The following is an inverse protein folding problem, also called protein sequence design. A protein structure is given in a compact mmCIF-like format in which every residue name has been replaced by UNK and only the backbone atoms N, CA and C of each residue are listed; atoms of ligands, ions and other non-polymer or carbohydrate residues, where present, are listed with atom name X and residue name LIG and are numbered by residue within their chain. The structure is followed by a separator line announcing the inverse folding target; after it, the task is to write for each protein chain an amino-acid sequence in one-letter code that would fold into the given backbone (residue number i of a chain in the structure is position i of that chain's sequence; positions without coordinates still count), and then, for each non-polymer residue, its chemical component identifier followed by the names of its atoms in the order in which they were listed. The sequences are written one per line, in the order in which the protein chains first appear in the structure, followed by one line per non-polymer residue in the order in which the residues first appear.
data_IF_882512178654
#
_entry.id   IF_882512178654
#
_cell.length_a   1.000
_cell.length_b   1.000
_cell.length_c   1.000
_cell.angle_alpha   90.00
_cell.angle_beta   90.00
_cell.angle_gamma   90.00
#
_symmetry.space_group_name_H-M   'P 1'
#
loop_
_entity.id
_entity.type
_entity.pdbx_description
1 polymer ?
#
# COMPACT_ATOMS: atom_id res chain seq x y z
N UNK A 1 46.40 29.12 1.94
CA UNK A 1 44.74 29.82 1.06
C UNK A 1 44.63 28.77 0.16
N UNK A 2 44.22 27.77 0.33
CA UNK A 2 43.12 27.20 0.38
C UNK A 2 42.19 26.85 -0.74
N UNK A 3 42.39 26.20 -1.58
CA UNK A 3 41.15 25.73 -2.21
C UNK A 3 41.31 24.31 -2.42
N UNK A 4 40.42 24.12 -1.61
CA UNK A 4 39.97 22.56 -1.26
C UNK A 4 39.00 21.69 -2.15
N UNK A 5 40.12 20.55 -2.42
CA UNK A 5 39.13 19.64 -3.28
C UNK A 5 37.68 19.38 -3.59
N UNK A 6 37.15 19.88 -4.63
CA UNK A 6 36.28 19.27 -5.07
C UNK A 6 36.63 17.34 -5.00
N UNK A 7 35.61 16.89 -3.83
CA UNK A 7 35.08 15.59 -3.86
C UNK A 7 34.29 15.30 -5.00
N UNK A 8 34.49 14.48 -6.35
CA UNK A 8 34.00 14.31 -7.37
C UNK A 8 32.86 13.38 -6.39
N UNK A 9 32.00 13.41 -5.82
CA UNK A 9 30.92 12.40 -5.62
C UNK A 9 30.60 11.65 -6.93
N UNK A 10 30.99 10.70 -7.35
CA UNK A 10 30.94 9.93 -8.26
C UNK A 10 29.28 9.12 -7.86
N UNK A 11 28.26 10.08 -8.09
CA UNK A 11 27.14 9.12 -8.24
C UNK A 11 27.09 7.92 -8.89
N UNK A 12 27.41 6.88 -9.15
CA UNK A 12 26.86 5.43 -9.35
C UNK A 12 25.21 5.66 -9.14
N UNK A 13 24.47 6.17 -10.09
CA UNK A 13 23.34 6.08 -10.34
C UNK A 13 22.64 4.22 -10.42
N UNK A 14 22.73 3.56 -9.17
CA UNK A 14 22.56 2.34 -9.28
C UNK A 14 21.46 1.97 -9.55
N UNK A 15 20.83 1.80 -11.06
CA UNK A 15 19.91 1.27 -11.90
C UNK A 15 18.85 0.28 -11.07
N UNK A 16 17.45 0.03 -10.73
CA UNK A 16 16.96 -0.62 -9.60
C UNK A 16 17.16 -1.77 -10.71
N UNK A 17 17.18 -3.05 -10.47
CA UNK A 17 16.72 -4.39 -10.63
C UNK A 17 15.91 -4.49 -10.67
N UNK A 18 15.24 -5.42 -11.51
CA UNK A 18 13.23 -6.07 -11.55
C UNK A 18 13.73 -6.90 -10.70
N UNK A 19 14.51 -7.64 -10.12
CA UNK A 19 14.96 -8.45 -8.95
C UNK A 19 14.79 -8.00 -7.68
N UNK A 20 15.30 -6.75 -7.69
CA UNK A 20 15.60 -6.15 -6.58
C UNK A 20 14.62 -5.58 -5.33
N UNK A 21 14.54 -5.75 -4.37
CA UNK A 21 13.18 -5.09 -3.67
C UNK A 21 13.45 -3.52 -3.06
N UNK A 22 12.61 -2.87 -3.53
CA UNK A 22 12.93 -1.28 -3.20
C UNK A 22 11.72 -1.09 -1.94
N UNK A 23 11.87 -0.16 -1.35
CA UNK A 23 10.94 0.74 -0.42
C UNK A 23 11.57 2.20 -0.04
N UNK A 24 10.60 3.22 -0.34
CA UNK A 24 11.40 4.46 -0.05
C UNK A 24 10.16 5.11 0.90
N UNK A 25 10.53 5.64 2.22
CA UNK A 25 9.53 5.79 3.34
C UNK A 25 11.02 7.20 4.15
N UNK A 26 9.46 7.95 4.53
CA UNK A 26 10.21 8.70 5.31
C UNK A 26 11.12 8.08 6.55
N UNK A 27 10.55 6.84 7.15
CA UNK A 27 11.34 6.34 8.13
C UNK A 27 12.85 5.45 7.79
N UNK A 28 12.64 4.64 6.91
CA UNK A 28 13.85 4.06 6.32
C UNK A 28 13.50 3.72 4.91
N UNK A 29 14.85 3.64 4.26
CA UNK A 29 14.70 3.48 2.50
C UNK A 29 15.84 2.88 2.10
N UNK A 30 15.15 1.95 1.19
CA UNK A 30 16.71 1.35 1.34
C UNK A 30 16.01 0.05 0.34
N UNK A 31 16.92 -0.76 -1.02
CA UNK A 31 16.92 -1.78 -1.55
C UNK A 31 17.77 -2.84 -1.34
N UNK A 32 17.26 -4.36 -1.66
CA UNK A 32 18.05 -5.54 -1.45
C UNK A 32 18.84 -6.24 -2.64
N UNK A 33 19.34 -6.83 -2.16
CA UNK A 33 19.96 -7.92 -3.48
C UNK A 33 19.97 -9.48 -3.52
N UNK A 34 20.05 -10.08 -4.36
CA UNK A 34 19.55 -11.50 -4.04
C UNK A 34 18.80 -12.23 -3.18
N UNK A 35 18.60 -13.48 -3.31
CA UNK A 35 17.55 -13.98 -2.14
C UNK A 35 17.96 -15.15 -1.42
N UNK A 36 18.22 -14.89 -0.10
CA UNK A 36 18.83 -15.83 0.88
C UNK A 36 17.91 -16.93 0.86
N UNK A 37 15.94 -16.72 1.35
CA UNK A 37 15.20 -17.81 1.36
C UNK A 37 13.78 -16.85 0.91
N UNK A 38 12.51 -17.78 -0.04
CA UNK A 38 11.78 -17.17 0.06
C UNK A 38 10.73 -17.92 1.45
N UNK A 39 9.62 -17.02 1.65
CA UNK A 39 9.04 -17.54 2.82
C UNK A 39 7.09 -16.69 2.73
N UNK A 40 6.76 -17.82 1.58
CA UNK A 40 5.33 -18.67 0.87
C UNK A 40 4.18 -18.69 2.15
N UNK A 41 4.58 -18.68 3.40
CA UNK A 41 3.23 -19.02 4.74
C UNK A 41 2.46 -18.02 4.92
N UNK A 42 0.97 -18.43 4.87
CA UNK A 42 -0.11 -17.68 4.81
C UNK A 42 -0.42 -16.80 6.16
N UNK A 43 -0.25 -15.52 6.02
CA UNK A 43 -0.25 -14.89 7.30
C UNK A 43 -1.64 -14.80 7.95
N UNK A 44 -2.07 -15.72 8.36
CA UNK A 44 -3.67 -15.95 8.88
C UNK A 44 -3.71 -16.18 10.07
N UNK A 45 -3.85 -16.23 11.29
CA UNK A 45 -3.33 -15.25 12.51
C UNK A 45 -2.03 -15.28 12.61
N UNK A 46 -1.48 -14.34 11.85
CA UNK A 46 -0.41 -13.61 12.07
C UNK A 46 0.15 -13.21 13.51
N UNK A 47 -0.93 -12.63 14.04
CA UNK A 47 -1.23 -11.44 14.91
C UNK A 47 -0.77 -12.56 16.31
N UNK A 48 -1.40 -13.38 16.31
CA UNK A 48 -0.71 -14.28 17.65
C UNK A 48 1.06 -14.47 17.57
N UNK A 49 1.82 -13.32 18.63
CA UNK A 49 3.33 -14.40 18.48
C UNK A 49 3.75 -15.64 18.51
N UNK A 50 2.98 -16.70 19.02
CA UNK A 50 3.27 -17.36 19.32
C UNK A 50 2.47 -18.44 18.37
N UNK A 51 2.10 -17.79 16.90
CA UNK A 51 1.18 -18.41 15.86
C UNK A 51 2.45 -19.28 15.06
N UNK A 52 1.87 -20.17 14.16
CA UNK A 52 2.27 -21.25 13.38
C UNK A 52 3.60 -19.88 11.92
N UNK A 53 2.71 -18.67 12.11
CA UNK A 53 3.43 -17.75 11.02
C UNK A 53 4.62 -16.64 11.91
N UNK A 54 4.37 -16.38 13.20
CA UNK A 54 5.89 -16.19 13.60
C UNK A 54 6.34 -16.85 14.07
N UNK A 55 6.44 -18.11 14.54
CA UNK A 55 7.36 -19.42 14.44
C UNK A 55 8.33 -19.33 13.63
N UNK A 56 7.58 -19.76 12.23
CA UNK A 56 8.24 -19.82 11.01
C UNK A 56 8.86 -18.58 10.51
N UNK A 57 8.80 -17.64 10.77
CA UNK A 57 9.47 -16.04 10.74
C UNK A 57 10.68 -16.33 11.97
N UNK A 58 10.32 -16.20 13.31
CA UNK A 58 11.33 -16.43 13.65
C UNK A 58 12.72 -17.46 12.99
N UNK A 59 12.33 -18.48 13.29
CA UNK A 59 12.96 -19.50 12.82
C UNK A 59 14.06 -19.28 11.11
N UNK A 60 13.39 -18.67 10.13
CA UNK A 60 13.70 -18.16 8.92
C UNK A 60 14.63 -17.17 9.54
N UNK A 61 14.69 -16.21 10.07
CA UNK A 61 15.85 -15.04 10.76
C UNK A 61 16.88 -15.86 11.30
N UNK A 62 16.55 -17.13 12.60
CA UNK A 62 17.56 -17.69 12.84
C UNK A 62 18.82 -18.80 11.67
N UNK A 63 17.90 -19.04 10.74
CA UNK A 63 18.66 -19.53 9.92
C UNK A 63 19.54 -18.30 8.95
N UNK A 64 19.17 -17.50 9.13
CA UNK A 64 19.83 -16.37 8.09
C UNK A 64 20.84 -15.87 8.74
N UNK A 65 20.81 -15.38 9.89
CA UNK A 65 22.47 -15.27 11.13
C UNK A 65 22.76 -16.56 11.11
N UNK A 66 22.40 -18.16 11.10
CA UNK A 66 23.17 -18.74 11.08
C UNK A 66 24.15 -19.31 9.93
N UNK A 67 23.69 -18.26 8.67
CA UNK A 67 24.44 -18.61 7.47
C UNK A 67 25.07 -17.08 7.11
N UNK A 68 25.28 -16.46 8.01
CA UNK A 68 26.43 -15.04 8.18
C UNK A 68 25.40 -14.00 7.52
N UNK A 69 24.29 -14.24 7.41
CA UNK A 69 23.29 -12.43 7.20
C UNK A 69 23.27 -12.01 8.55
N UNK A 70 24.13 -10.62 8.79
CA UNK A 70 24.34 -10.39 10.70
C UNK A 70 23.09 -9.59 10.79
N UNK A 71 22.40 -8.98 9.74
CA UNK A 71 21.28 -7.85 9.96
C UNK A 71 20.16 -8.44 8.93
N UNK A 72 19.44 -9.43 9.13
CA UNK A 72 18.35 -10.00 8.32
C UNK A 72 16.96 -9.33 8.36
N UNK A 73 16.86 -9.22 7.09
CA UNK A 73 15.16 -8.82 7.27
C UNK A 73 14.57 -9.48 6.38
N UNK A 74 13.40 -9.32 6.68
CA UNK A 74 12.26 -9.83 5.81
C UNK A 74 11.43 -9.24 5.06
N UNK A 75 11.57 -8.72 3.40
CA UNK A 75 10.35 -7.98 3.32
C UNK A 75 9.27 -8.52 1.33
N UNK A 76 8.78 -7.93 1.08
CA UNK A 76 7.91 -8.10 0.58
C UNK A 76 6.19 -7.91 0.56
N UNK A 77 5.47 -8.50 0.34
CA UNK A 77 4.30 -8.36 0.11
C UNK A 77 3.41 -9.99 0.65
N UNK A 78 1.76 -9.28 1.37
CA UNK A 78 0.90 -10.08 2.10
C UNK A 78 -0.11 -9.93 1.19
N UNK A 79 -0.80 -11.43 0.60
CA UNK A 79 -2.01 -10.59 -0.01
C UNK A 79 -3.53 -10.13 1.06
N UNK A 80 -4.37 -9.62 0.08
CA UNK A 80 -6.15 -8.86 1.32
C UNK A 80 -6.53 -10.35 1.58
N UNK A 81 -6.36 -11.48 0.82
CA UNK A 81 -6.35 -12.76 1.58
C UNK A 81 -5.86 -13.73 2.42
N UNK A 82 -5.16 -12.74 3.59
CA UNK A 82 -4.27 -13.77 4.97
C UNK A 82 -3.71 -15.08 4.49
N UNK A 83 -5.16 -16.09 4.12
CA UNK A 83 -4.99 -17.47 4.21
C UNK A 83 -4.29 -17.94 2.75
N UNK A 84 -3.82 -16.85 1.53
CA UNK A 84 -3.22 -17.31 0.30
C UNK A 84 -1.89 -17.17 0.62
N UNK A 85 -1.28 -17.57 0.57
CA UNK A 85 0.54 -17.40 0.15
C UNK A 85 1.11 -16.27 0.38
N UNK A 86 1.81 -15.99 1.21
CA UNK A 86 2.75 -14.69 1.33
C UNK A 86 3.77 -14.88 0.23
N UNK A 87 3.89 -13.42 -0.59
CA UNK A 87 5.03 -13.19 -1.53
C UNK A 87 6.53 -12.05 -0.71
N UNK A 88 6.74 -12.76 0.17
CA UNK A 88 7.92 -12.66 1.12
C UNK A 88 9.58 -12.98 1.02
N UNK A 89 10.51 -12.64 1.58
CA UNK A 89 11.95 -13.03 1.37
C UNK A 89 12.40 -12.17 2.07
N UNK A 90 13.79 -13.04 2.49
CA UNK A 90 14.88 -12.67 3.15
C UNK A 90 15.92 -12.57 2.05
N UNK A 91 16.51 -11.34 1.70
CA UNK A 91 17.49 -10.96 0.90
C UNK A 91 18.94 -11.31 1.34
N UNK A 92 20.17 -11.44 0.35
CA UNK A 92 21.48 -11.78 0.97
C UNK A 92 21.80 -10.14 1.47
N UNK A 93 21.41 -9.17 0.47
CA UNK A 93 22.30 -7.84 1.20
C UNK A 93 21.05 -6.82 1.56
N UNK A 94 21.10 -5.94 1.54
CA UNK A 94 20.22 -4.92 1.29
C UNK A 94 21.17 -3.16 1.66
N UNK A 95 20.74 -2.29 0.99
CA UNK A 95 21.77 -1.10 1.30
C UNK A 95 20.59 0.11 1.24
N UNK A 96 20.59 0.71 2.22
CA UNK A 96 19.87 1.93 2.71
C UNK A 96 20.18 3.34 1.48
N UNK A 97 19.27 4.37 1.26
CA UNK A 97 19.74 4.97 0.46
C UNK A 97 18.82 6.42 1.19
N UNK A 98 19.65 7.52 0.76
CA UNK A 98 18.77 8.63 1.11
C UNK A 98 17.09 8.88 0.24
N UNK A 99 16.39 9.42 1.01
CA UNK A 99 15.35 9.21 0.05
C UNK A 99 15.07 10.95 -0.52
N UNK A 100 15.27 12.09 -0.03
CA UNK A 100 15.66 13.15 -0.49
C UNK A 100 16.35 13.50 -1.71
N UNK A 101 18.02 12.48 -1.66
CA UNK A 101 18.32 12.33 -2.74
C UNK A 101 18.01 11.53 -3.87
N UNK A 102 17.24 10.63 -3.36
CA UNK A 102 16.58 9.52 -4.53
C UNK A 102 15.16 10.71 -5.09
N UNK A 103 14.18 11.65 -4.42
CA UNK A 103 13.40 12.21 -5.36
C UNK A 103 14.51 13.55 -6.35
N UNK A 104 15.10 13.91 -5.72
CA UNK A 104 16.25 14.87 -6.85
C UNK A 104 16.29 13.79 -7.56
N UNK A 105 16.90 12.76 -8.05
CA UNK A 105 17.59 12.10 -9.05
C UNK A 105 16.21 11.48 -10.32
N UNK A 106 15.12 11.30 -9.06
CA UNK A 106 14.14 10.74 -10.13
C UNK A 106 13.77 12.14 -10.97
N UNK A 107 13.69 12.76 -10.50
CA UNK A 107 13.16 14.61 -11.52
C UNK A 107 14.03 14.60 -12.78
N UNK A 108 15.38 13.79 -12.57
CA UNK A 108 15.66 13.68 -13.77
C UNK A 108 16.31 12.67 -14.73
N UNK A 109 15.53 11.97 -14.20
CA UNK A 109 15.51 10.41 -14.91
C UNK A 109 14.76 10.80 -16.20
N UNK A 110 16.04 10.56 -17.05
CA UNK A 110 15.58 10.19 -19.10
C UNK A 110 15.65 9.29 -19.14
N UNK A 111 14.31 8.70 -19.26
CA UNK A 111 13.99 7.11 -20.19
C UNK A 111 13.21 6.32 -20.08
N UNK A 112 11.86 7.47 -20.60
CA UNK A 112 10.75 7.19 -20.86
C UNK A 112 10.60 5.97 -22.00
N UNK A 113 10.36 4.20 -21.87
CA UNK A 113 10.06 3.95 -22.51
C UNK A 113 9.13 4.04 -23.33
N UNK A 114 8.73 3.96 -24.95
CA UNK A 114 7.71 4.38 -25.70
C UNK A 114 7.06 3.35 -25.56
N UNK A 115 5.92 2.83 -24.96
CA UNK A 115 4.74 2.26 -25.13
C UNK A 115 3.34 1.78 -26.03
N UNK A 116 3.32 1.15 -26.96
CA UNK A 116 2.27 1.12 -27.44
C UNK A 116 0.90 0.19 -26.91
N UNK A 117 -0.14 0.69 -26.33
CA UNK A 117 -0.91 -0.01 -25.67
C UNK A 117 -2.30 -0.88 -26.94
N UNK A 118 -2.03 -1.67 -26.67
CA UNK A 118 -2.57 -2.99 -27.65
C UNK A 118 -3.84 -3.52 -27.60
N UNK A 119 -4.10 -3.57 -25.72
CA UNK A 119 -5.51 -3.91 -25.13
C UNK A 119 -5.16 -2.86 -24.36
N UNK A 120 -6.99 -2.91 -23.92
CA UNK A 120 -6.85 -2.09 -22.29
C UNK A 120 -8.30 -2.48 -22.14
N UNK A 121 -8.28 -3.04 -20.98
CA UNK A 121 -10.13 -4.07 -20.37
C UNK A 121 -10.28 -2.92 -18.95
N UNK A 122 -11.16 -2.69 -18.33
CA UNK A 122 -11.75 -2.52 -17.47
C UNK A 122 -12.41 -3.81 -17.06
N UNK A 123 -12.52 -3.93 -15.83
CA UNK A 123 -12.78 -5.46 -14.92
C UNK A 123 -13.75 -4.92 -13.92
N UNK A 124 -15.16 -4.66 -13.83
CA UNK A 124 -15.64 -4.48 -14.53
C UNK A 124 -15.91 -3.36 -15.11
N UNK A 125 -16.68 -3.47 -16.68
CA UNK A 125 -17.20 -2.47 -17.20
C UNK A 125 -17.95 -1.40 -16.30
N UNK A 126 -18.21 -0.48 -16.60
CA UNK A 126 -18.63 0.63 -15.23
C UNK A 126 -20.46 0.52 -15.54
N UNK A 127 -21.05 -0.09 -15.95
CA UNK A 127 -22.56 -0.63 -15.75
C UNK A 127 -22.46 -1.64 -14.54
N UNK A 128 -21.71 -2.82 -14.70
CA UNK A 128 -21.57 -4.05 -13.73
C UNK A 128 -21.04 -3.41 -12.90
N UNK A 129 -19.88 -2.67 -12.53
CA UNK A 129 -19.21 -1.70 -11.20
C UNK A 129 -20.51 -1.04 -10.67
N UNK A 130 -21.34 -0.55 -11.11
CA UNK A 130 -22.39 0.46 -10.83
C UNK A 130 -23.41 0.26 -9.77
N UNK A 131 -23.65 -1.48 -10.46
CA UNK A 131 -24.60 -2.50 -10.14
C UNK A 131 -24.44 -3.38 -8.83
N UNK A 132 -23.21 -3.32 -8.60
CA UNK A 132 -22.20 -3.94 -7.87
C UNK A 132 -22.55 -2.48 -6.54
N UNK A 133 -21.75 -1.47 -6.99
CA UNK A 133 -22.18 -0.36 -5.85
C UNK A 133 -23.36 -0.17 -5.39
N UNK A 134 -24.56 0.21 -6.16
CA UNK A 134 -25.45 -0.13 -5.53
C UNK A 134 -26.30 -1.34 -4.78
N UNK A 135 -25.65 -2.46 -4.92
CA UNK A 135 -26.24 -3.64 -4.35
C UNK A 135 -25.87 -3.49 -3.03
N UNK A 136 -24.53 -3.10 -2.82
CA UNK A 136 -23.48 -2.56 -1.64
C UNK A 136 -23.93 -1.68 -1.10
N UNK A 137 -24.26 -0.52 -1.37
CA UNK A 137 -25.07 0.16 -0.78
C UNK A 137 -26.21 0.08 -0.16
N UNK A 138 -27.40 -0.59 -0.82
CA UNK A 138 -28.39 -1.58 -0.04
C UNK A 138 -28.13 -2.34 0.90
N UNK A 139 -27.04 -3.55 0.80
CA UNK A 139 -26.71 -4.25 1.93
C UNK A 139 -26.18 -3.20 3.12
N UNK A 140 -25.39 -2.43 2.82
CA UNK A 140 -24.97 -1.33 3.71
C UNK A 140 -26.15 -0.72 4.67
N UNK A 141 -26.79 -0.31 4.69
CA UNK A 141 -28.69 -0.11 5.00
C UNK A 141 -29.09 -1.04 6.01
N UNK A 142 -28.72 -2.44 5.96
CA UNK A 142 -29.36 -3.49 6.66
C UNK A 142 -28.34 -3.18 8.04
N UNK A 143 -28.65 -4.21 8.98
CA UNK A 143 -28.52 -4.65 10.19
C UNK A 143 -27.02 -5.55 9.76
N UNK A 144 -26.52 -5.93 8.89
CA UNK A 144 -25.74 -7.48 8.06
C UNK A 144 -24.53 -6.53 8.15
N UNK A 145 -23.99 -5.61 7.42
CA UNK A 145 -22.79 -4.92 7.15
C UNK A 145 -22.84 -3.74 7.22
N UNK A 146 -22.09 -2.43 7.47
CA UNK A 146 -21.83 -1.19 7.99
C UNK A 146 -21.24 -0.20 6.69
N UNK A 147 -20.64 -1.27 6.21
CA UNK A 147 -19.36 -0.62 5.28
C UNK A 147 -18.65 -1.86 4.58
N UNK A 148 -18.60 -1.82 3.21
CA UNK A 148 -18.02 -2.41 2.09
C UNK A 148 -16.97 -1.93 1.45
N UNK A 149 -15.47 -2.81 0.72
CA UNK A 149 -14.49 -1.28 -0.43
C UNK A 149 -15.39 -2.88 -0.99
N UNK A 150 -15.56 -1.89 -2.69
CA UNK A 150 -15.67 -2.48 -3.84
C UNK A 150 -14.31 -2.60 -4.44
N UNK A 151 -14.00 -2.88 -5.21
CA UNK A 151 -13.08 -2.32 -6.04
C UNK A 151 -12.77 -3.11 -7.47
N UNK A 152 -12.18 -2.38 -8.62
CA UNK A 152 -12.01 -2.68 -9.71
C UNK A 152 -10.81 -3.16 -10.27
N UNK A 153 -10.48 -3.35 -11.68
CA UNK A 153 -9.14 -3.33 -11.98
C UNK A 153 -9.30 -2.82 -13.57
N UNK A 154 -7.97 -2.26 -13.88
CA UNK A 154 -7.69 -2.04 -15.60
C UNK A 154 -6.46 -2.84 -16.05
N UNK A 155 -6.80 -4.05 -17.01
CA UNK A 155 -5.77 -4.67 -17.66
C UNK A 155 -5.33 -3.95 -18.85
N UNK A 156 -4.03 -3.98 -19.26
CA UNK A 156 -3.56 -3.47 -20.27
C UNK A 156 -2.26 -4.36 -20.50
N UNK A 157 -2.34 -4.30 -21.81
CA UNK A 157 -1.73 -5.41 -23.34
C UNK A 157 -0.82 -4.25 -23.37
N UNK A 158 0.39 -4.17 -24.11
CA UNK A 158 1.22 -3.67 -24.67
C UNK A 158 2.26 -4.13 -25.58
N UNK A 159 3.00 -3.44 -26.47
CA UNK A 159 3.63 -4.21 -27.18
C UNK A 159 5.06 -4.69 -27.37
N UNK A 160 5.38 -4.00 -26.13
CA UNK A 160 6.90 -4.55 -25.94
C UNK A 160 6.85 -4.75 -24.40
N UNK A 161 8.38 -5.63 -24.14
CA UNK A 161 7.98 -5.53 -22.34
C UNK A 161 8.40 -4.57 -21.34
N UNK A 162 7.75 -4.32 -20.59
CA UNK A 162 7.70 -2.90 -19.68
C UNK A 162 8.71 -3.21 -18.84
N UNK A 163 9.71 -1.94 -18.85
CA UNK A 163 10.77 -1.97 -18.02
C UNK A 163 10.23 -1.15 -16.52
N UNK A 164 10.16 -2.17 -15.69
CA UNK A 164 9.78 -1.94 -14.41
C UNK A 164 10.66 -1.07 -13.58
N UNK A 165 11.95 -0.62 -13.77
CA UNK A 165 12.99 0.37 -13.35
C UNK A 165 12.67 2.24 -13.84
N UNK A 166 12.68 1.76 -14.91
CA UNK A 166 12.20 3.05 -15.32
C UNK A 166 10.60 3.99 -15.14
N UNK A 167 10.21 2.42 -14.94
CA UNK A 167 8.40 3.15 -13.97
C UNK A 167 9.19 3.14 -12.91
N UNK A 168 9.57 3.12 -12.20
CA UNK A 168 9.96 3.15 -10.36
C UNK A 168 10.52 4.45 -10.41
N UNK A 169 11.41 5.16 -11.82
CA UNK A 169 11.56 6.30 -11.17
C UNK A 169 10.69 7.61 -11.52
N UNK A 170 9.59 7.19 -12.61
CA UNK A 170 8.43 7.82 -13.28
C UNK A 170 7.45 8.36 -12.09
N UNK A 171 7.58 7.16 -11.75
CA UNK A 171 6.50 6.85 -10.35
C UNK A 171 7.16 7.29 -8.79
N UNK A 172 8.16 7.62 -8.69
CA UNK A 172 8.81 8.25 -7.63
C UNK A 172 9.19 10.02 -7.97
N UNK A 173 9.69 10.47 -9.19
CA UNK A 173 9.36 11.47 -9.55
C UNK A 173 7.73 12.72 -9.54
N UNK A 174 6.73 11.34 -9.83
CA UNK A 174 5.02 11.92 -10.04
C UNK A 174 4.62 12.13 -8.40
N UNK A 175 4.88 10.92 -7.55
CA UNK A 175 4.60 10.81 -6.08
C UNK A 175 6.06 10.52 -4.92
N UNK A 176 6.59 11.85 -4.79
CA UNK A 176 7.60 11.98 -4.10
C UNK A 176 7.07 11.66 -2.47
N UNK A 177 6.19 12.43 -2.29
CA UNK A 177 5.43 12.30 -0.77
C UNK A 177 4.88 10.66 -0.40
N UNK A 178 4.58 9.91 -1.19
CA UNK A 178 3.83 8.68 -0.77
C UNK A 178 5.26 7.27 -0.51
N UNK A 179 4.94 6.16 0.36
CA UNK A 179 5.38 4.82 0.45
C UNK A 179 5.73 4.50 -1.15
N UNK A 180 6.79 4.50 -2.02
CA UNK A 180 6.95 3.95 -3.24
C UNK A 180 7.61 2.88 -2.98
N UNK A 181 7.12 1.72 -3.01
CA UNK A 181 7.78 0.52 -3.43
C UNK A 181 7.81 -0.62 -4.86
N UNK A 182 8.75 -1.37 -4.57
CA UNK A 182 8.81 -1.78 -5.94
C UNK A 182 8.95 -3.81 -5.65
N UNK A 183 8.58 -4.55 -5.37
CA UNK A 183 8.31 -5.87 -4.96
C UNK A 183 8.94 -6.77 -6.06
N UNK A 184 9.77 -7.93 -6.47
CA UNK A 184 9.89 -9.01 -7.02
C UNK A 184 9.05 -10.17 -6.83
N UNK A 185 8.27 -10.37 -7.87
CA UNK A 185 7.46 -11.71 -7.44
C UNK A 185 8.21 -13.23 -7.67
N UNK A 186 7.75 -13.87 -7.48
CA UNK A 186 8.19 -15.44 -7.69
C UNK A 186 8.05 -15.83 -9.05
N UNK A 187 6.98 -15.58 -10.02
CA UNK A 187 6.81 -15.17 -11.45
C UNK A 187 7.69 -14.51 -12.68
N UNK A 188 8.86 -13.90 -11.64
CA UNK A 188 9.01 -13.14 -12.41
C UNK A 188 8.35 -11.91 -12.97
N UNK A 189 7.31 -12.03 -12.24
CA UNK A 189 6.54 -10.15 -12.08
C UNK A 189 7.04 -9.50 -10.84
N UNK A 190 6.41 -8.45 -11.00
CA UNK A 190 6.47 -6.99 -10.26
C UNK A 190 5.69 -6.20 -9.38
N UNK A 191 5.07 -6.53 -7.96
CA UNK A 191 4.37 -5.34 -7.70
C UNK A 191 5.10 -3.70 -7.62
N UNK A 192 4.64 -2.55 -8.13
CA UNK A 192 4.99 -1.72 -7.76
C UNK A 192 4.28 -0.61 -7.39
N UNK A 193 4.45 0.66 -6.63
CA UNK A 193 2.91 1.20 -6.45
C UNK A 193 3.81 2.61 -5.17
N UNK A 194 2.60 3.56 -5.22
CA UNK A 194 2.94 4.86 -4.44
C UNK A 194 1.47 4.93 -3.32
N UNK A 195 2.12 4.28 -2.30
CA UNK A 195 0.75 4.64 -1.50
C UNK A 195 0.99 5.38 -0.32
N UNK A 196 -0.08 5.67 -0.33
CA UNK A 196 -0.11 7.50 0.49
C UNK A 196 -0.36 6.58 1.94
N UNK A 197 -0.81 5.42 2.26
CA UNK A 197 -1.46 5.19 3.72
C UNK A 197 -0.12 3.99 4.26
N UNK A 198 -0.11 4.78 5.82
CA UNK A 198 0.91 3.61 6.20
C UNK A 198 -0.10 2.91 7.40
N UNK A 199 -0.23 1.28 7.19
CA UNK A 199 -0.55 0.74 8.03
C UNK A 199 -0.19 0.68 9.37
N UNK A 200 0.97 0.40 9.39
CA UNK A 200 1.59 0.47 10.41
C UNK A 200 3.60 0.49 10.18
N UNK A 201 4.10 1.32 11.58
CA UNK A 201 5.29 1.29 11.43
C UNK A 201 5.87 0.85 12.95
N UNK A 202 6.65 0.31 13.28
CA UNK A 202 7.10 0.14 14.40
C UNK A 202 8.96 -0.19 14.97
N UNK A 203 9.23 1.42 15.43
CA UNK A 203 10.57 1.03 15.77
C UNK A 203 10.36 0.78 17.77
N UNK A 204 11.51 0.05 18.51
CA UNK A 204 11.35 -0.30 19.79
C UNK A 204 9.91 -0.82 19.89
N UNK A 205 9.57 -0.26 21.18
CA UNK A 205 8.24 -0.38 21.92
C UNK A 205 7.27 0.46 20.70
N UNK A 206 7.62 1.35 20.33
CA UNK A 206 6.97 2.70 19.57
C UNK A 206 6.10 1.88 18.10
N UNK A 207 4.83 2.77 17.95
CA UNK A 207 4.17 2.11 16.57
C UNK A 207 2.99 3.03 16.60
N UNK A 208 2.82 3.23 15.29
CA UNK A 208 2.16 4.50 14.33
C UNK A 208 1.58 3.64 13.03
N UNK A 209 0.10 4.41 13.22
CA UNK A 209 -0.45 4.04 11.80
C UNK A 209 -1.05 5.46 11.02
N UNK A 210 -1.37 5.58 10.23
CA UNK A 210 -2.22 6.96 9.49
C UNK A 210 -3.70 5.96 8.49
N UNK A 211 -4.45 5.56 9.47
CA UNK A 211 -5.47 5.08 8.45
C UNK A 211 -5.97 6.16 7.43
N UNK A 212 -6.40 5.95 6.01
CA UNK A 212 -7.20 6.71 5.03
C UNK A 212 -8.61 6.17 5.03
N UNK A 213 -9.50 7.49 4.81
CA UNK A 213 -10.77 6.74 4.73
C UNK A 213 -11.69 7.95 4.47
N UNK A 214 -12.62 8.07 3.14
CA UNK A 214 -12.87 9.49 2.81
C UNK A 214 -11.80 10.32 1.48
N UNK A 215 -12.71 10.93 0.50
CA UNK A 215 -11.71 11.09 -0.65
C UNK A 215 -12.47 12.39 -1.15
N UNK A 216 -11.53 13.42 -2.08
CA UNK A 216 -11.73 14.47 -2.92
C UNK A 216 -10.70 14.98 -3.90
N UNK A 217 -11.04 15.17 -5.18
CA UNK A 217 -10.08 15.29 -6.10
C UNK A 217 -9.57 16.67 -5.65
N UNK A 218 -8.64 16.46 -6.47
CA UNK A 218 -7.31 17.62 -6.03
C UNK A 218 -7.66 18.83 -7.58
N UNK A 219 -8.17 20.09 -7.34
CA UNK A 219 -8.34 21.09 -8.30
C UNK A 219 -6.49 21.60 -8.59
N UNK A 220 -6.56 22.01 -10.10
CA UNK A 220 -5.30 22.86 -10.53
C UNK A 220 -5.24 24.00 -9.78
N UNK A 221 -6.57 25.04 -9.69
CA UNK A 221 -6.79 26.17 -9.25
C UNK A 221 -6.84 26.11 -7.56
N UNK A 222 -5.62 26.87 -6.54
CA UNK A 222 -5.58 26.51 -5.22
C UNK A 222 -6.37 26.84 -4.72
N UNK A 223 -7.43 27.89 -4.85
CA UNK A 223 -8.27 28.31 -4.53
C UNK A 223 -9.90 27.30 -4.04
N UNK A 224 -9.76 26.61 -5.00
CA UNK A 224 -10.82 25.65 -5.50
C UNK A 224 -10.23 24.37 -4.86
N UNK A 225 -8.89 23.71 -4.76
CA UNK A 225 -8.39 22.65 -4.25
C UNK A 225 -8.80 22.93 -2.59
N UNK A 226 -8.23 24.15 -2.15
CA UNK A 226 -8.47 24.19 -0.47
C UNK A 226 -10.34 23.93 -0.35
N UNK A 227 -11.42 24.48 -1.05
CA UNK A 227 -12.39 24.92 -0.91
C UNK A 227 -12.90 23.06 -0.90
N UNK A 228 -12.00 22.36 -1.95
CA UNK A 228 -12.17 21.19 -1.84
C UNK A 228 -11.97 20.38 -0.98
N UNK A 229 -10.80 20.22 -0.55
CA UNK A 229 -10.41 19.83 0.84
C UNK A 229 -11.25 20.12 1.87
N UNK A 230 -11.76 21.33 2.47
CA UNK A 230 -12.62 22.29 3.24
C UNK A 230 -13.75 21.10 3.28
N UNK A 231 -14.96 21.01 1.86
CA UNK A 231 -15.70 19.75 1.83
C UNK A 231 -15.81 18.45 2.14
N UNK A 232 -14.76 18.12 1.61
CA UNK A 232 -13.90 16.87 2.61
C UNK A 232 -14.57 16.91 3.66
N UNK A 233 -13.71 17.38 4.80
CA UNK A 233 -13.55 17.58 6.26
C UNK A 233 -14.77 18.05 6.87
N UNK A 234 -15.76 18.47 5.90
CA UNK A 234 -16.98 18.93 6.54
C UNK A 234 -18.32 17.42 5.82
N UNK A 235 -17.51 16.84 4.88
CA UNK A 235 -18.36 15.74 4.33
C UNK A 235 -19.29 14.99 5.77
N UNK A 236 -20.42 14.65 5.96
CA UNK A 236 -20.48 13.73 6.68
C UNK A 236 -20.69 12.74 6.30
N UNK A 237 -21.26 12.16 5.22
CA UNK A 237 -20.50 10.60 4.35
C UNK A 237 -19.48 10.29 4.17
N UNK A 238 -18.18 11.38 4.36
CA UNK A 238 -16.66 11.05 4.33
C UNK A 238 -15.96 10.42 5.76
N UNK A 239 -16.68 11.75 6.89
CA UNK A 239 -16.40 11.64 8.14
C UNK A 239 -16.86 10.86 8.72
N UNK A 240 -18.16 9.94 8.53
CA UNK A 240 -18.94 8.58 9.31
C UNK A 240 -18.46 7.19 8.60
N UNK A 241 -17.99 7.42 7.17
CA UNK A 241 -17.03 6.37 6.58
C UNK A 241 -15.62 6.15 7.44
N UNK A 242 -14.74 7.33 7.59
CA UNK A 242 -13.68 7.09 8.53
C UNK A 242 -13.61 6.87 9.98
N UNK A 243 -14.68 6.93 10.96
CA UNK A 243 -15.28 6.66 12.26
C UNK A 243 -15.22 5.71 11.97
N UNK A 244 -15.96 4.80 10.96
CA UNK A 244 -15.61 3.52 10.95
C UNK A 244 -14.68 2.51 11.34
N UNK A 245 -13.88 3.22 10.19
CA UNK A 245 -11.94 2.55 10.37
C UNK A 245 -11.75 2.89 11.52
N UNK A 246 -11.26 4.19 11.86
CA UNK A 246 -10.98 4.29 13.37
C UNK A 246 -11.60 3.72 14.88
N UNK A 247 -12.83 3.70 14.82
CA UNK A 247 -13.26 2.80 15.91
C UNK A 247 -13.09 1.67 15.97
N UNK A 248 -12.70 1.01 14.78
CA UNK A 248 -12.67 -0.46 15.19
C UNK A 248 -11.19 -0.53 14.89
N UNK A 249 -9.83 -0.01 14.43
CA UNK A 249 -8.85 -0.14 15.01
C UNK A 249 -8.34 0.63 16.11
N UNK A 250 -9.32 1.34 16.85
CA UNK A 250 -9.08 1.63 18.67
C UNK A 250 -9.53 0.26 19.15
N UNK A 251 -10.43 -0.52 18.97
CA UNK A 251 -11.14 -1.36 19.50
C UNK A 251 -9.91 -2.75 19.16
N UNK A 252 -9.24 -2.99 18.22
CA UNK A 252 -8.41 -4.08 18.60
C UNK A 252 -6.79 -3.41 18.72
N UNK A 253 -6.55 -2.09 18.78
CA UNK A 253 -5.01 -1.92 19.17
C UNK A 253 -5.10 -1.56 20.73
N UNK A 254 -6.22 -1.21 21.59
CA UNK A 254 -6.04 -0.32 22.48
C UNK A 254 -5.66 -2.14 24.18
N UNK A 255 -6.38 -3.54 23.50
CA UNK A 255 -5.74 -4.62 24.22
C UNK A 255 -4.52 -4.66 23.98
N UNK A 256 -3.58 -4.44 22.80
CA UNK A 256 -2.59 -4.59 22.09
C UNK A 256 -1.51 -3.66 22.55
N UNK A 257 -1.99 -2.21 23.58
CA UNK A 257 -1.22 -1.20 23.64
C UNK A 257 -0.94 -1.09 25.28
N UNK A 258 0.50 -0.43 25.32
CA UNK A 258 0.15 0.17 27.08
C UNK A 258 -0.15 1.70 26.85
N UNK A 259 0.43 1.82 25.92
CA UNK A 259 -0.21 3.42 25.45
C UNK A 259 -1.28 3.53 24.08
N UNK A 260 -2.03 4.61 23.55
CA UNK A 260 -2.53 4.71 22.52
C UNK A 260 -3.61 6.05 22.82
N UNK A 261 -2.97 7.10 21.70
CA UNK A 261 -3.49 8.19 21.33
C UNK A 261 -3.85 7.94 19.78
N UNK A 262 -4.96 8.43 19.60
CA UNK A 262 -5.71 8.54 17.96
C UNK A 262 -6.39 10.30 18.46
N UNK A 263 -6.27 10.78 17.71
CA UNK A 263 -7.19 12.51 17.29
C UNK A 263 -8.56 12.00 17.58
N UNK A 264 -9.60 12.94 17.91
CA UNK A 264 -10.94 12.50 18.20
C UNK A 264 -11.34 12.85 16.62
N UNK A 265 -10.98 13.86 15.68
CA UNK A 265 -11.23 14.28 14.38
C UNK A 265 -10.17 14.53 13.39
N UNK A 266 -10.28 13.50 12.28
CA UNK A 266 -9.39 13.67 11.08
C UNK A 266 -8.87 15.03 10.57
N UNK A 267 -7.23 15.15 10.05
CA UNK A 267 -6.79 16.01 9.75
C UNK A 267 -6.95 15.93 7.72
N UNK A 268 -6.60 16.54 7.30
CA UNK A 268 -6.94 16.60 5.58
C UNK A 268 -4.98 16.47 5.09
N UNK A 269 -4.37 15.20 4.34
CA UNK A 269 -3.66 14.96 3.82
C UNK A 269 -3.78 14.64 2.02
N UNK A 270 -2.71 15.07 1.20
CA UNK A 270 -2.85 15.02 -0.18
C UNK A 270 -1.54 14.08 -0.70
N UNK A 271 -2.54 13.78 -1.64
CA UNK A 271 -1.45 12.81 -3.29
C UNK A 271 -1.82 14.42 -4.35
N UNK A 272 -0.78 13.77 -4.98
CA UNK A 272 -0.95 14.84 -6.37
C UNK A 272 -2.52 14.82 -6.80
N UNK A 273 -3.31 13.70 -6.70
CA UNK A 273 -4.54 13.76 -7.01
C UNK A 273 -5.65 13.45 -6.31
N UNK A 274 -5.61 13.22 -5.04
CA UNK A 274 -6.38 13.14 -4.01
C UNK A 274 -6.38 13.98 -2.50
N UNK A 275 -7.20 14.69 -2.04
CA UNK A 275 -7.52 14.77 -0.49
C UNK A 275 -8.02 13.79 -0.45
N UNK A 276 -7.47 13.36 0.94
CA UNK A 276 -7.71 12.74 2.15
C UNK A 276 -7.70 12.77 3.99
N UNK A 277 -9.27 12.26 4.33
CA UNK A 277 -9.00 12.17 5.46
C UNK A 277 -8.24 10.92 6.03
N UNK A 278 -7.31 11.74 6.98
CA UNK A 278 -6.28 10.98 7.67
C UNK A 278 -6.11 10.97 9.25
N UNK A 279 -6.11 9.92 10.16
CA UNK A 279 -5.99 10.66 11.78
C UNK A 279 -4.79 9.26 11.76
N UNK A 280 -3.61 9.98 12.67
CA UNK A 280 -2.62 9.73 13.26
C UNK A 280 -2.95 8.48 14.56
N UNK A 281 -2.12 7.47 14.47
CA UNK A 281 -2.40 6.70 15.45
C UNK A 281 -0.76 6.22 16.06
N UNK A 282 -0.78 6.87 17.43
CA UNK A 282 0.16 6.35 18.21
C UNK A 282 0.23 5.63 19.11
N UNK A 283 0.91 4.71 19.37
CA UNK A 283 1.38 3.50 20.40
C UNK A 283 2.30 3.16 20.87
N UNK A 284 2.31 2.64 22.22
CA UNK A 284 2.97 1.99 23.08
C UNK A 284 2.92 0.70 22.59
N UNK A 285 3.66 -0.44 22.22
CA UNK A 285 3.23 -1.61 21.77
C UNK A 285 3.26 -2.34 23.33
N UNK A 286 2.57 -3.91 23.46
CA UNK A 286 2.90 -4.49 24.98
C UNK A 286 4.16 -5.66 24.39
N UNK A 287 4.76 -6.17 25.28
CA UNK A 287 5.44 -7.37 25.21
C UNK A 287 5.56 -8.46 23.77
N UNK A 288 6.58 -8.50 23.37
CA UNK A 288 6.42 -10.01 21.77
C UNK A 288 5.69 -9.11 21.17
N UNK A 289 5.42 -7.96 20.91
CA UNK A 289 5.10 -7.64 19.26
C UNK A 289 5.93 -7.16 18.44
N UNK A 290 6.05 -7.54 17.52
CA UNK A 290 6.42 -7.13 16.21
C UNK A 290 5.83 -6.10 15.08
N UNK A 291 6.00 -5.77 14.09
CA UNK A 291 5.76 -5.24 12.94
C UNK A 291 4.95 -5.86 12.46
N UNK A 292 5.58 -7.52 12.16
CA UNK A 292 4.20 -7.90 11.88
C UNK A 292 2.63 -8.56 12.62
N UNK A 293 3.30 -8.59 13.68
CA UNK A 293 2.36 -9.23 14.58
C UNK A 293 1.15 -7.94 14.74
N UNK A 294 1.17 -6.75 14.77
CA UNK A 294 0.38 -5.05 14.81
C UNK A 294 0.15 -5.65 13.30
N UNK A 295 0.78 -5.52 12.54
CA UNK A 295 0.27 -5.47 11.31
C UNK A 295 -0.66 -6.48 10.78
N UNK A 296 -0.55 -7.67 10.97
CA UNK A 296 -1.34 -8.75 10.57
C UNK A 296 -2.60 -8.60 11.60
N UNK A 297 -2.94 -7.97 12.92
CA UNK A 297 -3.73 -7.65 13.36
C UNK A 297 -4.61 -6.47 12.63
N UNK A 298 -4.12 -5.45 12.13
CA UNK A 298 -4.80 -4.59 11.52
C UNK A 298 -5.14 -4.84 10.47
N UNK A 299 -4.97 -5.84 9.80
CA UNK A 299 -4.90 -5.76 8.55
C UNK A 299 -5.90 -7.20 7.99
N UNK A 300 -6.84 -6.69 6.69
CA UNK A 300 -7.06 -5.61 6.75
C UNK A 300 -8.29 -5.03 7.15
N UNK A 301 -7.94 -3.09 7.19
CA UNK A 301 -8.99 -2.33 8.23
C UNK A 301 -9.88 -2.20 7.38
N UNK A 302 -11.21 -1.83 8.01
CA UNK A 302 -12.50 -1.38 7.10
C UNK A 302 -12.13 0.03 5.96
N UNK A 303 -10.92 0.25 5.82
CA UNK A 303 -10.50 1.62 4.54
C UNK A 303 -10.15 -0.17 3.35
N UNK A 304 -10.29 -1.24 3.44
CA UNK A 304 -9.96 -2.02 2.40
C UNK A 304 -10.78 -3.51 2.58
N UNK A 305 -11.08 -3.07 3.46
CA UNK A 305 -12.44 -4.98 3.76
C UNK A 305 -14.09 -3.72 3.76
N UNK A 306 -13.98 -3.37 4.89
CA UNK A 306 -15.15 -2.97 5.37
C UNK A 306 -15.85 -3.43 6.99
N UNK A 307 -16.46 -3.10 7.43
CA UNK A 307 -16.99 -3.36 8.77
C UNK A 307 -18.48 -4.26 9.35
N UNK A 308 -18.85 -5.09 9.97
CA UNK A 308 -17.62 -6.03 10.09
C UNK A 308 -16.69 -6.83 8.95
N UNK A 309 -15.43 -7.08 9.63
CA UNK A 309 -14.92 -7.15 8.86
C UNK A 309 -15.06 -8.81 7.62
N UNK A 310 -15.79 -9.53 8.45
CA UNK A 310 -16.12 -11.32 7.83
C UNK A 310 -17.07 -10.59 6.61
N UNK A 311 -18.02 -10.56 7.46
CA UNK A 311 -19.12 -9.94 6.44
C UNK A 311 -19.03 -9.28 5.26
N UNK A 312 -18.24 -7.85 5.34
CA UNK A 312 -17.48 -7.49 4.39
C UNK A 312 -16.55 -8.04 2.99
N UNK A 313 -15.81 -9.03 3.82
CA UNK A 313 -15.01 -9.92 3.00
C UNK A 313 -16.31 -11.28 2.10
N UNK A 314 -16.99 -11.75 2.91
CA UNK A 314 -18.33 -12.28 2.49
C UNK A 314 -18.76 -11.86 1.01
N UNK A 315 -19.38 -10.40 1.40
CA UNK A 315 -19.78 -9.48 0.01
C UNK A 315 -19.05 -9.26 -0.92
N UNK A 316 -18.00 -9.22 -0.65
CA UNK A 316 -16.83 -8.76 -1.74
C UNK A 316 -16.28 -10.25 -2.54
N UNK A 317 -16.50 -11.51 -1.77
CA UNK A 317 -16.18 -12.62 -2.77
C UNK A 317 -17.73 -12.64 -3.59
N UNK A 318 -18.76 -12.40 -2.89
CA UNK A 318 -19.76 -12.41 -3.77
C UNK A 318 -19.96 -11.61 -5.07
N UNK A 319 -19.69 -10.13 -5.15
CA UNK A 319 -19.72 -9.04 -5.66
C UNK A 319 -18.57 -8.90 -6.97
N UNK A 320 -17.18 -9.28 -6.52
CA UNK A 320 -16.29 -8.88 -7.40
C UNK A 320 -16.06 -9.85 -8.56
N UNK A 321 -15.73 -9.69 -9.40
CA UNK A 321 -15.23 -11.20 -10.16
C UNK A 321 -14.17 -11.54 -10.48
N UNK A 322 -13.35 -11.02 -9.76
CA UNK A 322 -12.04 -11.16 -9.76
C UNK A 322 -11.23 -11.25 -8.24
N UNK A 323 -10.20 -12.08 -8.41
CA UNK A 323 -9.40 -12.14 -6.97
C UNK A 323 -8.42 -11.14 -6.82
N UNK A 324 -8.50 -10.63 -5.92
CA UNK A 324 -7.38 -9.45 -5.90
C UNK A 324 -6.04 -9.46 -5.38
N UNK A 325 -5.69 -10.98 -4.83
CA UNK A 325 -4.27 -11.54 -4.93
C UNK A 325 -4.02 -10.34 -3.82
N UNK A 326 -2.37 -9.86 -4.14
CA UNK A 326 -1.77 -8.69 -3.19
C UNK A 326 -2.55 -7.66 -3.69
N UNK A 327 -3.14 -7.34 -4.30
CA UNK A 327 -4.08 -6.12 -4.08
C UNK A 327 -4.83 -5.64 -2.96
N UNK A 328 -5.05 -4.68 -2.23
CA UNK A 328 -4.85 -3.98 -1.09
C UNK A 328 -4.98 -5.05 0.26
N UNK A 329 -3.99 -5.94 -0.41
CA UNK A 329 -3.15 -6.11 1.00
C UNK A 329 -1.82 -5.16 1.38
N UNK A 330 -0.84 -5.91 1.58
CA UNK A 330 0.38 -5.02 2.66
C UNK A 330 1.53 -5.41 2.14
N UNK A 331 2.62 -4.06 2.24
CA UNK A 331 3.90 -4.32 1.54
C UNK A 331 5.01 -3.89 2.43
N UNK A 332 5.96 -4.17 2.53
CA UNK A 332 6.96 -3.56 3.67
C UNK A 332 8.16 -4.31 3.81
N UNK A 333 8.47 -4.54 5.48
CA UNK A 333 9.64 -5.17 5.78
C UNK A 333 9.54 -5.30 7.22
N UNK A 334 10.10 -6.24 7.84
CA UNK A 334 10.45 -6.43 8.96
C UNK A 334 12.06 -7.09 9.41
N UNK A 335 12.38 -6.71 10.65
CA UNK A 335 13.99 -6.49 11.08
C UNK A 335 13.40 -7.81 12.04
N UNK A 336 14.34 -8.85 12.18
CA UNK A 336 14.84 -9.80 13.50
C UNK A 336 14.40 -9.00 14.99
N UNK A 337 14.24 -8.29 14.67
CA UNK A 337 14.49 -7.51 16.04
C UNK A 337 13.38 -6.52 16.14
N UNK A 338 12.16 -6.98 15.77
CA UNK A 338 10.41 -6.99 15.71
C UNK A 338 10.31 -5.37 15.04
N UNK A 339 11.11 -4.72 14.51
CA UNK A 339 10.84 -3.53 13.95
C UNK A 339 10.32 -3.41 12.29
N UNK A 340 9.84 -2.41 12.04
CA UNK A 340 9.78 -3.18 10.50
C UNK A 340 8.32 -1.90 10.35
N UNK A 341 7.85 -1.69 8.96
CA UNK A 341 6.90 -0.72 8.22
C UNK A 341 6.14 -1.71 7.14
N UNK A 342 4.78 -1.84 7.40
CA UNK A 342 3.87 -1.90 6.29
C UNK A 342 3.03 -0.85 5.99
N UNK A 343 2.91 -0.75 4.42
CA UNK A 343 1.74 0.13 3.76
C UNK A 343 0.91 -0.95 3.40
N UNK A 344 -0.55 -0.12 2.83
CA UNK A 344 -1.62 -0.44 2.14
C UNK A 344 -0.82 -1.08 0.88
N UNK A 345 -1.12 -2.07 0.31
CA UNK A 345 -1.01 -2.19 -1.68
C UNK A 345 -2.45 -1.94 -2.59
N UNK A 346 -1.86 -0.47 -2.17
CA UNK A 346 -3.21 0.84 -3.15
C UNK A 346 -2.23 1.97 -4.14
N UNK A 347 -2.70 2.66 -5.09
CA UNK A 347 -2.24 3.28 -6.15
C UNK A 347 -0.95 1.99 -6.78
N UNK A 348 -1.04 1.17 -6.92
CA UNK A 348 -0.14 0.49 -7.55
C UNK A 348 -0.73 -0.81 -8.71
N UNK A 349 0.15 -1.43 -9.28
CA UNK A 349 0.23 -1.95 -10.50
C UNK A 349 0.87 -3.78 -10.20
N UNK A 350 0.45 -4.24 -10.85
CA UNK A 350 1.09 -5.53 -11.30
C UNK A 350 1.70 -5.88 -12.65
N UNK A 351 2.98 -6.25 -12.92
CA UNK A 351 3.95 -6.33 -14.30
C UNK A 351 3.88 -7.56 -14.30
N UNK A 352 3.41 -7.64 -15.72
CA UNK A 352 4.76 -9.51 -16.07
C UNK A 352 3.93 -9.18 -17.68
N UNK A 353 5.56 -9.11 -18.20
CA UNK A 353 6.32 -9.42 -19.02
C UNK A 353 5.53 -7.79 -19.76
N UNK A 354 4.90 -8.31 -20.83
CA UNK A 354 3.93 -7.11 -21.66
C UNK A 354 2.90 -6.79 -21.01
N UNK A 355 2.56 -7.07 -20.14
CA UNK A 355 1.24 -6.75 -19.41
C UNK A 355 0.93 -6.04 -18.18
N UNK A 356 0.21 -5.32 -17.63
CA UNK A 356 -0.22 -4.74 -16.61
C UNK A 356 -1.93 -5.08 -16.03
N UNK A 357 -1.75 -5.50 -14.50
CA UNK A 357 -2.63 -5.03 -14.12
C UNK A 357 -2.75 -3.87 -13.23
N UNK A 358 -3.72 -2.85 -13.17
CA UNK A 358 -4.01 -1.89 -12.21
C UNK A 358 -5.17 -1.85 -11.10
N UNK A 359 -5.31 -1.36 -10.06
CA UNK A 359 -6.60 -1.56 -8.82
C UNK A 359 -6.88 -0.56 -8.19
N UNK A 360 -8.07 -0.50 -7.87
CA UNK A 360 -8.54 0.86 -7.19
C UNK A 360 -10.10 0.43 -6.13
N UNK A 361 -10.19 0.32 -5.67
CA UNK A 361 -11.27 0.45 -4.50
C UNK A 361 -12.01 1.38 -3.90
N UNK A 362 -13.16 2.12 -3.61
CA UNK A 362 -14.30 2.68 -2.53
C UNK A 362 -14.81 1.58 -1.84
N UNK A 363 -14.72 3.06 -0.48
CA UNK A 363 -15.28 2.53 1.11
C UNK A 363 -17.23 2.80 0.25
N UNK A 364 -17.73 1.68 0.46
CA UNK A 364 -19.22 2.03 0.13
C UNK A 364 -19.99 1.63 1.16
N UNK A 365 -20.93 2.86 1.71
CA UNK A 365 -21.95 3.51 2.61
C UNK A 365 -23.46 3.56 2.21
N UNK A 366 -24.10 3.37 2.87
CA UNK A 366 -25.57 3.91 2.23
C UNK A 366 -25.42 5.01 1.42
N UNK A 367 -25.29 6.00 1.63
CA UNK A 367 -24.97 7.14 0.62
C UNK A 367 -24.13 7.35 -0.25
N UNK A 368 -23.74 6.19 -0.76
CA UNK A 368 -22.79 5.87 -1.83
C UNK A 368 -23.77 6.23 -2.73
N UNK A 369 -22.78 7.02 -3.94
CA UNK A 369 -23.66 7.07 -5.77
C UNK A 369 -22.71 6.63 -6.90
N UNK A 370 -23.46 5.23 -7.31
CA UNK A 370 -22.79 4.02 -8.79
C UNK A 370 -21.71 5.07 -9.20
N UNK A 371 -22.29 6.17 -9.80
CA UNK A 371 -21.32 6.85 -10.84
C UNK A 371 -20.03 7.40 -10.08
N UNK A 372 -20.29 8.02 -8.52
CA UNK A 372 -19.73 9.00 -7.84
C UNK A 372 -18.71 7.95 -7.14
N UNK A 373 -18.80 6.53 -7.09
CA UNK A 373 -17.72 5.49 -6.62
C UNK A 373 -16.74 4.93 -7.87
N UNK A 374 -17.81 4.93 -9.05
CA UNK A 374 -16.88 4.10 -10.53
C UNK A 374 -15.60 5.75 -10.82
N UNK A 375 -16.02 7.15 -10.45
CA UNK A 375 -15.48 8.06 -10.95
C UNK A 375 -14.01 8.23 -9.80
N UNK A 376 -14.32 8.41 -8.82
CA UNK A 376 -13.58 8.16 -7.47
C UNK A 376 -12.20 6.91 -7.72
N UNK A 377 -13.18 5.39 -7.90
CA UNK A 377 -11.73 4.74 -8.36
C UNK A 377 -11.08 5.01 -9.91
N UNK A 378 -11.67 5.70 -10.61
CA UNK A 378 -10.93 6.30 -11.84
C UNK A 378 -9.63 7.58 -11.18
N UNK A 379 -10.35 8.22 -10.50
CA UNK A 379 -9.25 9.27 -9.91
C UNK A 379 -8.00 8.52 -9.35
N UNK A 380 -8.14 7.25 -8.63
CA UNK A 380 -7.36 6.46 -7.90
C UNK A 380 -6.42 6.11 -8.85
N UNK A 381 -6.65 5.23 -9.53
CA UNK A 381 -6.26 4.81 -11.07
C UNK A 381 -5.62 5.10 -11.95
N UNK A 382 -5.74 6.76 -12.03
CA UNK A 382 -5.04 7.85 -12.61
C UNK A 382 -3.54 7.90 -12.00
N UNK A 383 -3.29 7.51 -10.32
CA UNK A 383 -2.00 7.64 -10.10
C UNK A 383 -1.20 6.93 -10.60
N UNK A 384 -1.14 5.60 -10.95
CA UNK A 384 -0.74 4.74 -11.85
C UNK A 384 -0.59 4.98 -13.91
N UNK A 385 -2.16 4.86 -13.79
CA UNK A 385 -1.61 5.24 -15.53
C UNK A 385 -0.96 6.59 -15.86
N UNK A 386 -0.65 7.77 -14.87
CA UNK A 386 -0.20 8.63 -15.16
C UNK A 386 1.42 8.16 -15.09
N UNK A 387 1.88 7.11 -14.38
CA UNK A 387 3.13 6.45 -14.43
C UNK A 387 3.23 5.86 -15.86
N UNK A 388 2.45 5.86 -16.26
CA UNK A 388 2.50 5.15 -17.98
C UNK A 388 2.17 6.18 -18.81
N UNK A 389 1.90 7.10 -18.83
CA UNK A 389 1.09 7.91 -19.22
C UNK A 389 0.20 8.17 -20.30
N UNK A 390 -0.87 7.43 -19.56
CA UNK A 390 -2.19 7.45 -19.80
C UNK A 390 -2.97 7.80 -19.40
N UNK A 391 -4.24 8.28 -19.69
CA UNK A 391 -5.37 9.10 -19.41
C UNK A 391 -6.48 8.08 -19.37
#
# INVERSE_FOLDING_TARGET
MDTSLAEEVQHTATTLQADSFFFMSPYRSFTTSGCFARFSEPAVGGDDPAGPFQQKLAQAFRNAKNSGIAHPVMVGAIPFDTRKPSSLFIPQRWQTFSRPARQQSARYASGAQTLNVQQRTEIPPQPIFEEMVARAASLTATPQVNKVVLSRLIDIATDKQIDSSALMERLIAQNPASFNFHVPLEDGGVLLGASPELLLRKEGAHFSSLPLAGSARRQPDDVLDREAGTKLLASEKDRHEHDLVTQAMKTILEPRSHHLSMPASPQLITTPTLWHLATPVEGDARENENALTLACLLHPTPALSGFPHQAAKELIAELEPFDRELFGGIVGWCDSEGNGEWVVTIRCARLHQNTVRLFAGAGIVPASSPVGEWRETGVKLSTMLNVFGLH
#
